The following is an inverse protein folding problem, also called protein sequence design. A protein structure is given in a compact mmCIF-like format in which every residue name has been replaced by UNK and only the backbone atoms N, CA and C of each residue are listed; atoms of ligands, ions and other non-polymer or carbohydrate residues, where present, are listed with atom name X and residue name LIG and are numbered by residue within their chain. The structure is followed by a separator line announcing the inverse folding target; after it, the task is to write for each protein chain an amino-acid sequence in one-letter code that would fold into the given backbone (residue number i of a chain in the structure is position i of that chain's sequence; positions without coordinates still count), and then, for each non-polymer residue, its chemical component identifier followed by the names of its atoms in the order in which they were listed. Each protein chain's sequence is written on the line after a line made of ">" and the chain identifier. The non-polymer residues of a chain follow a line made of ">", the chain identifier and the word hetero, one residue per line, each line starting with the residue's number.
data_IF_300884486898
#
_entry.id   IF_300884486898
#
_cell.length_a   1.000
_cell.length_b   1.000
_cell.length_c   1.000
_cell.angle_alpha   90.00
_cell.angle_beta   90.00
_cell.angle_gamma   90.00
#
_symmetry.space_group_name_H-M   'P 1'
#
loop_
_entity.id
_entity.type
_entity.pdbx_description
1 polymer ?
#
# COMPACT_ATOMS: atom_id res chain seq x y z
N UNK A 1 19.58 13.23 -6.21
CA UNK A 1 19.06 12.73 -7.84
C UNK A 1 17.59 11.85 -7.27
N UNK A 2 16.75 11.63 -8.48
CA UNK A 2 15.93 10.73 -8.60
C UNK A 2 16.17 9.30 -9.03
N UNK A 3 15.56 8.38 -8.10
CA UNK A 3 15.99 7.41 -8.21
C UNK A 3 14.72 6.17 -8.45
N UNK A 4 14.66 4.76 -8.74
CA UNK A 4 13.64 4.22 -9.09
C UNK A 4 13.99 3.05 -7.94
N UNK A 5 12.62 2.90 -7.50
CA UNK A 5 12.81 1.50 -6.39
C UNK A 5 11.40 0.81 -7.66
N UNK A 6 12.37 -0.93 -7.18
CA UNK A 6 10.82 -1.84 -7.66
C UNK A 6 10.71 -2.49 -7.00
N UNK A 7 9.87 -2.86 -6.53
CA UNK A 7 9.39 -3.87 -5.03
C UNK A 7 8.58 -5.11 -5.64
N UNK A 8 8.82 -6.26 -5.11
CA UNK A 8 7.97 -7.10 -5.38
C UNK A 8 7.33 -7.16 -3.76
N UNK A 9 6.17 -8.01 -3.43
CA UNK A 9 6.00 -7.96 -2.25
C UNK A 9 5.15 -9.40 -2.36
N UNK A 10 6.03 -10.23 -1.98
CA UNK A 10 5.59 -11.61 -1.44
C UNK A 10 4.88 -12.14 0.28
N UNK A 11 3.82 -12.69 0.28
CA UNK A 11 3.16 -13.22 1.81
C UNK A 11 1.55 -13.25 1.16
N UNK A 12 0.83 -13.29 2.21
CA UNK A 12 -0.51 -12.47 2.37
C UNK A 12 -0.91 -10.90 2.41
N UNK A 13 -0.85 -10.67 1.32
CA UNK A 13 -0.93 -9.09 0.69
C UNK A 13 -1.71 -8.80 -0.26
N UNK A 14 -2.87 -9.60 -0.22
CA UNK A 14 -3.79 -9.50 -1.01
C UNK A 14 -5.39 -9.72 -0.65
N UNK A 15 -6.39 -8.80 -0.87
CA UNK A 15 -7.41 -8.59 0.04
C UNK A 15 -7.71 -7.59 0.88
N UNK A 16 -6.51 -7.80 2.12
CA UNK A 16 -6.01 -6.81 2.85
C UNK A 16 -5.91 -5.21 2.63
N UNK A 17 -6.37 -4.39 1.12
CA UNK A 17 -6.02 -3.30 0.86
C UNK A 17 -4.80 -2.76 1.07
N UNK A 18 -3.77 -3.48 0.59
CA UNK A 18 -2.37 -3.25 0.74
C UNK A 18 -2.00 -2.48 -0.18
N UNK A 19 -2.59 -2.19 -1.37
CA UNK A 19 -2.46 -1.31 -2.63
C UNK A 19 -2.86 0.17 -2.54
N UNK A 20 -3.96 0.17 -1.54
CA UNK A 20 -4.33 1.23 -1.05
C UNK A 20 -3.85 2.37 -0.13
N UNK A 21 -3.17 1.57 0.96
CA UNK A 21 -1.74 1.56 1.88
C UNK A 21 -0.67 2.16 0.94
N UNK A 22 -0.22 1.51 0.32
CA UNK A 22 0.93 1.93 -0.14
C UNK A 22 0.72 2.90 -1.15
N UNK A 23 -0.26 3.37 -2.12
CA UNK A 23 -1.24 4.13 -2.38
C UNK A 23 -0.74 5.81 -1.57
N UNK A 24 -1.24 5.27 -0.17
CA UNK A 24 -1.52 6.38 0.61
C UNK A 24 -0.44 7.15 1.27
N UNK A 25 0.58 6.65 1.46
CA UNK A 25 1.72 7.01 1.66
C UNK A 25 2.84 6.88 0.79
N UNK A 26 2.74 6.65 -0.61
CA UNK A 26 3.51 6.94 -1.40
C UNK A 26 2.87 8.31 -2.32
N UNK A 27 1.60 8.78 -1.72
CA UNK A 27 1.34 10.28 -2.29
C UNK A 27 1.56 10.94 -0.85
N UNK A 28 1.90 10.93 0.03
CA UNK A 28 2.20 11.65 1.52
C UNK A 28 3.83 11.90 1.28
N UNK A 29 4.63 11.05 0.41
CA UNK A 29 5.88 11.12 0.50
C UNK A 29 6.13 11.82 -1.02
N UNK A 30 5.27 12.42 -1.38
CA UNK A 30 4.98 12.93 -3.12
C UNK A 30 6.10 11.82 -4.40
N UNK A 31 5.89 10.73 -4.23
CA UNK A 31 6.52 9.75 -5.08
C UNK A 31 5.23 9.69 -6.38
N UNK A 32 6.32 9.25 -7.39
CA UNK A 32 5.07 9.27 -8.53
C UNK A 32 5.27 7.29 -8.84
N UNK A 33 4.48 6.71 -9.92
CA UNK A 33 4.91 5.43 -9.87
C UNK A 33 3.62 4.83 -10.10
N UNK A 34 3.73 3.10 -9.43
CA UNK A 34 2.31 2.62 -9.40
C UNK A 34 2.52 1.21 -8.89
N UNK A 35 1.37 0.88 -8.09
CA UNK A 35 1.21 -0.75 -7.63
C UNK A 35 0.35 -1.54 -8.31
N UNK A 36 0.54 -2.84 -8.56
CA UNK A 36 -0.20 -3.43 -9.16
C UNK A 36 -0.32 -4.99 -7.91
N UNK A 37 -1.32 -5.40 -8.30
CA UNK A 37 -1.33 -7.00 -7.97
C UNK A 37 -0.76 -7.90 -9.21
N UNK A 38 0.04 -8.89 -8.92
CA UNK A 38 0.58 -9.85 -9.92
C UNK A 38 -0.87 -11.14 -9.65
N UNK A 39 -0.60 -12.17 -10.75
CA UNK A 39 -1.36 -13.17 -10.75
C UNK A 39 -1.02 -14.20 -10.10
N UNK A 40 0.32 -14.57 -9.62
CA UNK A 40 1.27 -14.92 -9.03
C UNK A 40 0.69 -15.16 -7.38
N UNK A 41 -0.18 -14.26 -6.38
CA UNK A 41 -0.42 -13.52 -5.47
C UNK A 41 0.70 -12.37 -4.71
N UNK A 42 1.91 -12.07 -6.11
CA UNK A 42 2.36 -11.14 -5.02
C UNK A 42 1.47 -9.41 -5.16
N UNK A 43 2.28 -8.60 -4.90
CA UNK A 43 2.12 -7.23 -5.35
C UNK A 43 3.40 -6.90 -5.74
N UNK A 44 3.40 -6.15 -7.01
CA UNK A 44 4.54 -5.39 -7.68
C UNK A 44 4.61 -4.07 -7.26
N UNK A 45 5.39 -3.32 -6.53
CA UNK A 45 5.36 -1.84 -6.94
C UNK A 45 6.79 -1.48 -7.20
N UNK A 46 6.20 0.03 -8.09
CA UNK A 46 7.42 0.98 -8.95
C UNK A 46 7.20 1.79 -8.42
N UNK A 47 8.34 3.14 -7.45
CA UNK A 47 7.93 3.89 -6.96
C UNK A 47 9.41 4.98 -7.64
N UNK A 48 9.38 6.14 -7.91
CA UNK A 48 10.25 7.34 -8.05
C UNK A 48 10.20 8.34 -7.42
N UNK A 49 11.40 8.96 -7.33
CA UNK A 49 11.90 9.83 -6.00
C UNK A 49 12.71 10.31 -5.33
N UNK A 50 12.83 10.75 -4.47
CA UNK A 50 14.17 11.27 -3.98
C UNK A 50 14.66 9.36 -3.07
N UNK A 51 15.89 9.46 -3.13
CA UNK A 51 16.52 8.02 -2.22
C UNK A 51 15.78 7.95 -0.80
N UNK A 52 15.70 8.45 0.01
CA UNK A 52 15.43 9.26 1.41
C UNK A 52 13.69 8.45 0.98
N UNK A 53 13.50 9.43 0.55
CA UNK A 53 11.39 8.87 0.54
C UNK A 53 11.31 7.50 0.10
N UNK A 54 11.93 6.95 -0.96
CA UNK A 54 11.75 5.72 -1.08
C UNK A 54 12.63 4.44 -0.27
N UNK A 55 13.24 4.94 0.53
CA UNK A 55 13.87 4.04 1.61
C UNK A 55 12.56 3.66 2.75
N UNK A 56 12.25 5.12 3.17
CA UNK A 56 10.54 5.06 3.59
C UNK A 56 9.62 4.54 3.09
N UNK A 57 9.09 4.79 2.07
CA UNK A 57 8.39 3.56 1.45
C UNK A 57 8.65 2.06 1.60
N UNK A 58 10.02 1.65 1.25
CA UNK A 58 10.15 0.33 1.77
C UNK A 58 10.11 -0.28 2.98
N UNK A 59 10.13 0.80 3.87
CA UNK A 59 10.12 0.15 5.21
C UNK A 59 8.43 0.54 5.31
N UNK A 60 7.58 1.23 4.74
CA UNK A 60 5.94 0.78 4.73
C UNK A 60 6.08 -0.64 3.95
N UNK A 61 6.37 -1.11 3.30
CA UNK A 61 6.27 -2.31 2.30
C UNK A 61 6.65 -3.14 3.39
N UNK A 62 7.55 -3.14 4.51
CA UNK A 62 7.93 -4.36 5.19
C UNK A 62 6.89 -4.44 6.27
N UNK A 63 6.11 -3.75 6.97
CA UNK A 63 5.49 -3.13 7.39
C UNK A 63 3.83 -3.99 7.27
N UNK A 64 3.67 -3.26 6.00
CA UNK A 64 2.29 -3.40 5.49
C UNK A 64 0.71 -3.02 6.70
N UNK A 65 -0.30 -3.12 6.30
CA UNK A 65 -1.50 -2.87 6.86
C UNK A 65 -1.56 -3.95 7.69
N UNK A 66 -2.32 -3.50 8.62
CA UNK A 66 -2.31 -4.22 10.22
C UNK A 66 -3.29 -5.77 9.75
N UNK A 67 -3.69 -6.52 8.62
CA UNK A 67 -4.21 -7.89 8.27
C UNK A 67 -3.31 -8.07 7.15
N UNK A 68 -2.51 -7.48 6.69
CA UNK A 68 -1.33 -8.37 5.54
C UNK A 68 -0.44 -8.64 6.45
N UNK A 69 0.30 -9.91 5.85
CA UNK A 69 1.27 -11.08 6.32
C UNK A 69 2.43 -10.89 5.24
N UNK A 70 3.43 -10.03 5.19
CA UNK A 70 4.59 -10.04 4.49
C UNK A 70 5.74 -10.81 4.74
N UNK A 71 6.07 -11.76 3.47
CA UNK A 71 7.20 -12.52 3.99
C UNK A 71 8.14 -12.30 3.25
N UNK A 72 7.81 -12.13 2.39
CA UNK A 72 9.20 -11.43 1.91
C UNK A 72 9.37 -9.87 0.93
N UNK A 73 10.01 -8.87 0.69
CA UNK A 73 10.45 -8.16 -0.44
C UNK A 73 11.45 -8.16 -0.57
N UNK A 74 11.46 -8.43 -1.86
CA UNK A 74 12.91 -8.47 -3.00
C UNK A 74 12.62 -7.21 -3.69
N UNK A 75 13.64 -6.09 -3.65
CA UNK A 75 13.57 -4.61 -4.28
C UNK A 75 14.94 -4.58 -4.81
N UNK A 76 14.90 -3.35 -5.85
CA UNK A 76 15.99 -3.08 -6.78
C UNK A 76 16.20 -2.10 -6.76
N UNK A 77 17.02 -0.95 -6.62
CA UNK A 77 16.91 0.55 -6.66
C UNK A 77 18.02 0.87 -7.96
N UNK A 78 17.05 1.49 -9.54
CA UNK A 78 17.93 1.98 -10.24
C UNK A 78 17.52 3.28 -11.07
N UNK A 79 18.11 3.59 -11.49
CA UNK A 79 18.36 4.79 -12.40
C UNK A 79 17.24 5.16 -13.72
N UNK A 80 16.33 4.53 -13.61
CA UNK A 80 15.10 4.34 -14.72
C UNK A 80 13.87 5.89 -14.04
N UNK A 81 14.45 7.05 -14.88
CA UNK A 81 13.51 8.35 -15.05
C UNK A 81 12.10 7.80 -16.07
N UNK A 82 11.24 7.35 -15.11
CA UNK A 82 10.20 6.69 -15.39
C UNK A 82 8.98 8.39 -15.49
N UNK A 83 8.34 8.39 -16.64
CA UNK A 83 7.83 9.86 -16.66
C UNK A 83 6.10 9.14 -15.94
N UNK A 84 6.20 9.29 -14.70
CA UNK A 84 4.59 9.27 -14.01
C UNK A 84 4.54 10.52 -13.33
N UNK A 85 3.14 11.17 -13.45
CA UNK A 85 2.42 12.16 -13.17
C UNK A 85 2.42 11.98 -11.54
N UNK A 86 1.84 10.68 -11.37
CA UNK A 86 0.97 10.68 -10.24
C UNK A 86 1.27 9.12 -9.78
N UNK A 87 0.92 9.15 -8.21
CA UNK A 87 1.28 7.31 -8.07
C UNK A 87 -0.41 6.56 -7.93
N UNK A 88 0.04 5.93 -9.31
CA UNK A 88 -1.73 4.80 -9.36
C UNK A 88 -2.22 3.42 -9.09
N UNK A 89 -2.74 2.86 -8.76
CA UNK A 89 -2.89 1.45 -8.77
C UNK A 89 -3.48 1.12 -9.70
N UNK A 90 -2.73 0.35 -10.51
CA UNK A 90 -3.01 -0.64 -11.83
C UNK A 90 -3.72 -1.48 -11.52
N UNK A 91 -4.97 -1.62 -11.93
CA UNK A 91 -6.09 -2.38 -11.89
C UNK A 91 -6.34 -3.28 -13.18
N UNK A 92 -5.86 -4.56 -12.72
CA UNK A 92 -6.89 -6.24 -13.83
C UNK A 92 -8.23 -5.69 -12.86
N UNK A 93 -9.27 -6.16 -14.05
CA UNK A 93 -11.02 -5.61 -14.44
C UNK A 93 -11.31 -6.19 -12.76
N UNK A 94 -12.55 -5.60 -12.39
CA UNK A 94 -13.51 -5.70 -11.51
C UNK A 94 -13.32 -6.46 -10.11
N UNK A 95 -13.12 -5.80 -9.50
CA UNK A 95 -12.42 -6.45 -8.05
C UNK A 95 -13.48 -5.36 -6.85
N UNK A 96 -13.60 -3.77 -7.12
CA UNK A 96 -13.71 -2.86 -6.67
C UNK A 96 -14.90 -2.73 -5.33
N UNK A 97 -16.32 -3.88 -5.58
CA UNK A 97 -17.12 -3.21 -5.15
C UNK A 97 -17.02 -4.47 -3.84
N UNK A 98 -16.79 -5.56 -3.64
CA UNK A 98 -16.95 -6.13 -2.70
C UNK A 98 -16.18 -6.00 -1.71
N UNK A 99 -14.43 -5.28 -1.64
CA UNK A 99 -13.86 -5.27 -0.76
C UNK A 99 -14.10 -3.93 -0.23
N UNK A 100 -14.50 -2.96 -0.92
CA UNK A 100 -14.59 -1.37 -0.29
C UNK A 100 -15.77 -1.41 0.84
N UNK A 101 -17.03 -2.41 0.56
CA UNK A 101 -17.71 -2.54 1.44
C UNK A 101 -17.80 -3.25 2.27
N UNK A 102 -16.69 -4.02 2.81
CA UNK A 102 -16.11 -4.95 3.72
C UNK A 102 -15.09 -3.62 4.86
N UNK A 103 -14.38 -2.89 4.10
CA UNK A 103 -13.87 -1.96 4.15
C UNK A 103 -14.57 -0.95 5.29
N UNK A 104 -15.14 -0.83 4.76
CA UNK A 104 -16.13 0.67 4.80
C UNK A 104 -16.94 0.28 6.06
N UNK A 105 -17.58 -1.25 5.76
CA UNK A 105 -18.47 -1.92 7.34
C UNK A 105 -17.16 -1.89 8.03
N UNK A 106 -16.15 -2.82 8.44
CA UNK A 106 -14.88 -2.88 9.64
C UNK A 106 -14.48 -1.45 10.02
N UNK A 107 -14.48 -0.22 9.21
CA UNK A 107 -14.18 1.22 10.02
C UNK A 107 -15.14 1.89 11.01
N UNK A 108 -16.83 1.66 9.95
CA UNK A 108 -17.41 1.98 10.76
C UNK A 108 -17.92 1.38 12.25
N UNK A 109 -17.53 -0.16 12.49
CA UNK A 109 -16.95 -1.05 13.33
C UNK A 109 -16.19 -0.44 14.32
N UNK A 110 -15.35 -0.47 13.77
CA UNK A 110 -13.57 0.17 15.02
C UNK A 110 -14.13 1.47 15.79
N UNK A 111 -14.68 2.52 14.52
CA UNK A 111 -14.94 3.91 15.38
C UNK A 111 -16.00 3.76 16.64
N UNK A 112 -17.02 2.89 16.36
CA UNK A 112 -18.11 2.11 17.63
C UNK A 112 -17.36 1.50 18.40
N UNK A 113 -16.41 0.98 18.29
CA UNK A 113 -16.01 0.35 19.63
C UNK A 113 -15.37 1.70 20.06
N UNK A 114 -14.61 2.21 19.98
CA UNK A 114 -13.75 3.13 20.92
C UNK A 114 -14.59 4.24 21.83
N UNK A 115 -15.87 5.23 20.81
CA UNK A 115 -16.70 5.51 21.52
C UNK A 115 -17.54 4.65 22.55
N UNK A 116 -17.45 3.62 23.10
CA UNK A 116 -18.17 2.65 24.05
C UNK A 116 -17.28 2.75 25.08
N UNK A 117 -16.24 2.91 25.24
CA UNK A 117 -14.96 3.04 26.30
C UNK A 117 -15.24 4.18 26.97
N UNK A 118 -15.84 5.49 26.77
CA UNK A 118 -15.57 6.80 27.24
C UNK A 118 -17.10 6.87 28.25
N UNK A 119 -18.22 5.62 27.91
CA UNK A 119 -19.48 5.90 28.58
C UNK A 119 -19.62 4.97 30.33
N UNK A 120 -17.91 3.78 30.22
CA UNK A 120 -18.16 3.19 31.78
C UNK A 120 -17.13 3.28 32.60
N UNK A 121 -17.05 4.71 32.76
CA UNK A 121 -16.87 5.56 33.72
C UNK A 121 -17.72 6.63 34.43
N UNK A 122 -18.59 5.99 35.11
CA UNK A 122 -19.59 6.80 36.10
C UNK A 122 -20.14 5.51 37.15
#
# INVERSE_FOLDING_TARGET
>A
MQQTLSASIYGNVQGVSFRAYVQKFARNLKLTGFVENKKNGSVKVVAIGKEEDLKKLLEVLHTGPLFAKVVDVVYDFGDENGNFDTFEVKRNGNYFVDQFNAYFWFVKNFFKYETKKRHSRN
#
